data_IF_920793195377
#
_entry.id   IF_920793195377
#
_cell.length_a   1.000
_cell.length_b   1.000
_cell.length_c   1.000
_cell.angle_alpha   90.00
_cell.angle_beta   90.00
_cell.angle_gamma   90.00
#
_symmetry.space_group_name_H-M   'P 1'
#
loop_
_entity.id
_entity.type
_entity.pdbx_description
1 polymer ?
#
# COMPACT_ATOMS: atom_id res chain seq x y z
N UNK A 1 3.03 -13.90 -0.91
CA UNK A 1 3.11 -14.62 0.65
C UNK A 1 4.58 -15.07 1.01
N UNK A 2 5.23 -15.06 2.22
CA UNK A 2 5.60 -16.03 2.94
C UNK A 2 5.45 -16.81 3.44
N UNK A 3 5.44 -18.32 3.88
CA UNK A 3 4.95 -18.95 4.35
C UNK A 3 5.82 -19.18 5.48
N UNK A 4 5.02 -19.20 6.98
CA UNK A 4 5.08 -18.79 8.44
C UNK A 4 5.66 -19.76 9.14
N UNK A 5 6.52 -19.87 9.66
CA UNK A 5 7.45 -20.76 10.92
C UNK A 5 6.26 -21.22 12.12
N UNK A 6 5.51 -20.04 12.62
CA UNK A 6 4.50 -20.12 13.28
C UNK A 6 3.24 -20.57 13.07
N UNK A 7 2.78 -21.80 13.84
CA UNK A 7 1.12 -22.56 13.46
C UNK A 7 0.25 -21.84 13.23
N UNK A 8 -0.11 -20.76 13.87
CA UNK A 8 -1.02 -19.67 14.21
C UNK A 8 -1.10 -19.14 12.56
N UNK A 9 -0.13 -18.56 12.40
CA UNK A 9 0.57 -17.87 10.97
C UNK A 9 0.06 -18.29 9.72
N UNK A 10 0.42 -20.25 10.04
CA UNK A 10 -0.13 -20.83 8.77
C UNK A 10 -1.52 -20.92 8.50
N UNK A 11 -1.84 -21.37 9.29
CA UNK A 11 -3.84 -20.99 9.42
C UNK A 11 -4.15 -19.99 8.87
N UNK A 12 -3.64 -18.69 9.04
CA UNK A 12 -3.94 -17.27 8.54
C UNK A 12 -3.40 -17.80 6.83
N UNK A 13 -2.36 -18.02 6.83
CA UNK A 13 -1.61 -17.97 5.41
C UNK A 13 -2.90 -19.05 4.67
N UNK A 14 -2.93 -19.98 4.84
CA UNK A 14 -4.05 -20.91 4.07
C UNK A 14 -5.17 -20.33 3.76
N UNK A 15 -5.26 -19.41 4.59
CA UNK A 15 -6.80 -18.68 4.65
C UNK A 15 -6.86 -17.62 3.83
N UNK A 16 -5.83 -16.95 3.98
CA UNK A 16 -5.48 -15.92 2.65
C UNK A 16 -4.99 -16.37 1.18
N UNK A 17 -5.00 -17.77 1.39
CA UNK A 17 -4.24 -18.05 0.37
C UNK A 17 -5.61 -18.56 -1.13
N UNK A 18 -6.39 -18.69 0.30
CA UNK A 18 -8.30 -19.33 -0.87
C UNK A 18 -8.79 -17.48 -0.62
N UNK A 19 -8.60 -16.84 0.39
CA UNK A 19 -9.63 -15.62 -0.20
C UNK A 19 -8.78 -14.34 -1.02
N UNK A 20 -7.40 -14.27 -1.22
CA UNK A 20 -7.24 -13.35 -1.90
C UNK A 20 -7.17 -12.90 -3.45
N UNK A 21 -7.76 -13.73 -3.73
CA UNK A 21 -8.49 -13.86 -5.40
C UNK A 21 -9.42 -13.03 -5.23
N UNK A 22 -10.51 -13.67 -4.28
CA UNK A 22 -11.79 -12.61 -4.15
C UNK A 22 -11.92 -11.11 -3.52
N UNK A 23 -10.80 -11.36 -2.97
CA UNK A 23 -10.33 -9.66 -2.04
C UNK A 23 -11.26 -8.47 -2.64
N UNK A 24 -10.69 -8.16 -4.03
CA UNK A 24 -11.15 -7.31 -4.48
C UNK A 24 -12.37 -7.51 -4.82
N UNK A 25 -13.32 -8.17 -5.28
CA UNK A 25 -14.94 -8.06 -5.27
C UNK A 25 -15.39 -7.70 -3.73
N UNK A 26 -14.98 -7.95 -3.22
CA UNK A 26 -15.56 -7.97 -1.50
C UNK A 26 -15.58 -6.54 -1.46
N UNK A 27 -14.10 -5.93 -1.50
CA UNK A 27 -13.74 -4.40 -1.46
C UNK A 27 -14.52 -3.86 -2.04
N UNK A 28 -14.84 -4.00 -3.37
CA UNK A 28 -15.61 -2.96 -4.41
C UNK A 28 -17.13 -3.19 -4.32
N UNK A 29 -17.28 -4.26 -3.28
CA UNK A 29 -19.14 -4.19 -2.96
C UNK A 29 -19.13 -3.31 -1.63
N UNK A 30 -18.14 -3.71 -0.68
CA UNK A 30 -18.23 -3.15 0.48
C UNK A 30 -18.20 -1.17 0.51
N UNK A 31 -17.79 -0.87 -0.57
CA UNK A 31 -17.24 0.62 -1.46
C UNK A 31 -18.56 1.15 -2.04
N UNK A 32 -19.18 0.24 -2.59
CA UNK A 32 -20.09 0.17 -3.45
C UNK A 32 -21.59 0.23 -2.24
N UNK A 33 -21.90 -0.04 -1.13
CA UNK A 33 -22.43 -0.01 -0.33
C UNK A 33 -22.15 1.16 0.77
N UNK A 34 -20.96 1.61 0.55
CA UNK A 34 -20.47 2.84 1.24
C UNK A 34 -20.72 2.72 2.82
N UNK A 35 -20.27 1.16 3.30
CA UNK A 35 -19.98 0.80 4.27
C UNK A 35 -18.44 1.41 4.82
N UNK A 36 -17.71 1.49 3.73
CA UNK A 36 -16.61 2.12 4.33
C UNK A 36 -16.20 3.24 3.14
N UNK A 37 -15.59 4.71 3.95
CA UNK A 37 -15.04 5.87 2.41
C UNK A 37 -13.88 5.96 2.81
N UNK A 38 -12.83 5.62 1.48
CA UNK A 38 -11.69 6.24 1.60
C UNK A 38 -11.61 7.54 1.02
N UNK A 39 -10.52 7.94 1.15
CA UNK A 39 -10.50 9.19 0.21
C UNK A 39 -8.95 10.29 0.59
N UNK A 40 -8.72 10.67 -0.63
CA UNK A 40 -7.26 11.58 -0.46
C UNK A 40 -6.22 10.40 -0.92
N UNK A 41 -5.00 10.54 -0.63
CA UNK A 41 -3.59 10.08 -0.79
C UNK A 41 -3.13 9.88 0.93
N UNK A 42 -3.00 8.32 0.93
CA UNK A 42 -1.95 7.72 2.08
C UNK A 42 -0.78 8.84 2.44
N UNK A 43 -0.60 9.66 3.49
CA UNK A 43 1.05 9.77 3.78
C UNK A 43 2.05 8.91 3.33
N UNK A 44 3.40 9.23 3.30
CA UNK A 44 4.58 8.77 2.92
C UNK A 44 4.52 9.30 1.52
N UNK A 45 4.86 10.68 1.32
CA UNK A 45 5.45 11.02 0.08
C UNK A 45 6.58 10.86 -0.37
N UNK A 46 7.24 9.81 -1.71
CA UNK A 46 8.11 9.94 -1.78
C UNK A 46 9.06 10.44 -2.69
N UNK A 47 8.38 11.25 -3.79
CA UNK A 47 8.67 11.86 -5.15
C UNK A 47 7.44 11.57 -6.26
N UNK A 48 8.27 12.38 -6.97
CA UNK A 48 7.52 11.77 -8.55
C UNK A 48 8.30 11.32 -9.26
N UNK A 49 8.14 9.99 -9.78
CA UNK A 49 8.81 9.37 -10.84
C UNK A 49 9.52 10.65 -12.13
N UNK A 50 10.61 10.44 -12.36
CA UNK A 50 11.78 11.35 -12.86
C UNK A 50 11.32 11.50 -14.23
N UNK A 51 11.52 12.84 -14.73
CA UNK A 51 11.31 13.08 -16.17
C UNK A 51 12.06 12.29 -17.42
N UNK A 52 11.90 11.88 -18.14
CA UNK A 52 11.30 11.07 -19.25
C UNK A 52 11.48 9.49 -18.66
N UNK A 53 11.04 9.02 -17.85
CA UNK A 53 10.69 7.74 -17.34
C UNK A 53 9.47 7.30 -17.42
N UNK A 54 8.78 6.19 -17.91
CA UNK A 54 7.29 5.94 -17.90
C UNK A 54 7.14 5.70 -16.81
N UNK A 55 5.57 5.49 -15.70
CA UNK A 55 5.33 4.54 -15.45
C UNK A 55 5.45 2.83 -15.14
N UNK A 56 5.13 2.52 -16.40
CA UNK A 56 5.13 1.47 -16.90
C UNK A 56 6.27 0.67 -16.68
N UNK A 57 7.80 1.80 -17.44
CA UNK A 57 9.22 1.31 -16.66
C UNK A 57 9.51 1.84 -15.21
N UNK A 58 8.95 2.48 -14.67
CA UNK A 58 8.99 2.37 -12.95
C UNK A 58 8.67 1.02 -12.18
N UNK A 59 7.45 0.87 -12.97
CA UNK A 59 6.76 -0.49 -12.47
C UNK A 59 7.42 -1.81 -12.69
N UNK A 60 8.17 -1.68 -13.85
CA UNK A 60 8.81 -3.13 -14.40
C UNK A 60 9.76 -2.72 -13.78
N UNK A 61 10.62 -2.00 -13.49
CA UNK A 61 12.09 -1.80 -12.39
C UNK A 61 11.45 -2.08 -11.11
N UNK A 62 10.52 -2.16 -10.10
CA UNK A 62 10.30 -2.49 -9.27
C UNK A 62 9.42 -4.11 -9.16
N UNK A 63 8.91 -4.46 -10.14
CA UNK A 63 8.68 -5.83 -10.10
C UNK A 63 10.43 -6.62 -10.44
N UNK A 64 10.93 -6.28 -11.03
CA UNK A 64 12.63 -6.25 -11.19
C UNK A 64 13.12 -6.41 -10.32
N UNK A 65 13.05 -5.77 -9.10
CA UNK A 65 13.24 -5.83 -7.32
C UNK A 65 12.61 -6.66 -6.83
N UNK A 66 11.94 -7.36 -7.23
CA UNK A 66 10.85 -8.51 -6.18
C UNK A 66 9.64 -7.92 -5.66
N UNK A 67 9.01 -6.82 -6.10
CA UNK A 67 7.95 -6.07 -6.07
C UNK A 67 6.83 -6.83 -6.56
N UNK A 68 5.69 -7.14 -6.03
CA UNK A 68 4.19 -7.71 -6.69
C UNK A 68 3.48 -6.80 -6.78
N UNK A 69 2.00 -7.11 -7.49
CA UNK A 69 0.74 -6.33 -7.42
C UNK A 69 0.37 -6.60 -6.11
N UNK A 70 0.06 -6.00 -5.13
CA UNK A 70 -0.95 -5.95 -4.08
C UNK A 70 -2.50 -5.81 -4.23
N UNK A 71 -2.88 -7.14 -4.25
CA UNK A 71 -4.55 -7.16 -4.48
C UNK A 71 -4.92 -7.05 -3.26
N UNK A 72 -4.49 -7.24 -2.28
CA UNK A 72 -5.26 -7.11 -0.67
C UNK A 72 -5.03 -5.53 -0.05
N UNK A 73 -5.06 -4.71 -0.96
CA UNK A 73 -5.29 -3.51 0.02
C UNK A 73 -6.64 -2.26 -0.68
N UNK A 74 -6.82 -1.34 0.36
CA UNK A 74 -7.22 -0.13 -0.32
C UNK A 74 -7.02 0.84 -1.41
N UNK A 75 -7.54 1.41 -2.08
CA UNK A 75 -7.17 2.04 -3.68
C UNK A 75 -6.99 3.76 -2.94
N UNK A 76 -6.15 4.56 -2.41
CA UNK A 76 -6.42 5.87 -3.49
C UNK A 76 -6.82 6.63 -4.07
N UNK A 77 -7.03 7.72 -3.60
CA UNK A 77 -7.57 8.72 -5.16
C UNK A 77 -6.32 8.88 -6.29
N UNK A 78 -6.69 8.34 -7.26
CA UNK A 78 -6.09 8.25 -8.43
C UNK A 78 -4.82 7.63 -8.19
N UNK A 79 -4.59 6.31 -7.59
CA UNK A 79 -3.86 5.28 -7.75
C UNK A 79 -4.30 4.49 -8.64
N UNK A 80 -3.12 3.90 -9.40
CA UNK A 80 -3.09 3.10 -10.73
C UNK A 80 -2.34 1.81 -10.75
N UNK A 81 -1.35 1.90 -9.85
CA UNK A 81 -1.03 0.31 -9.12
C UNK A 81 -0.14 0.33 -7.78
N UNK A 82 -0.71 -0.37 -7.37
CA UNK A 82 -0.50 -0.95 -5.97
C UNK A 82 0.85 -2.34 -6.03
N UNK A 83 1.90 -1.73 -5.55
CA UNK A 83 2.82 -3.05 -5.34
C UNK A 83 3.10 -3.22 -4.35
N UNK A 84 4.20 -4.47 -3.36
CA UNK A 84 4.29 -4.35 -2.29
C UNK A 84 5.79 -5.54 -2.35
N UNK A 85 6.51 -5.48 -2.11
CA UNK A 85 7.91 -6.56 -1.13
C UNK A 85 7.38 -6.85 -0.05
N UNK A 86 7.21 -8.44 0.28
CA UNK A 86 7.30 -9.04 1.23
C UNK A 86 8.34 -9.51 2.58
N UNK A 87 8.63 -8.65 3.47
CA UNK A 87 9.56 -8.80 4.13
C UNK A 87 9.87 -10.25 4.76
N UNK A 88 8.31 -10.59 4.92
CA UNK A 88 8.16 -11.52 6.10
C UNK A 88 7.06 -11.61 6.13
N UNK A 89 6.38 -13.01 6.88
CA UNK A 89 5.11 -12.96 6.90
C UNK A 89 3.95 -11.88 7.36
N UNK A 90 4.57 -11.00 8.55
CA UNK A 90 4.10 -10.25 8.93
C UNK A 90 3.77 -8.49 8.78
N UNK A 91 5.22 -8.45 7.84
CA UNK A 91 5.39 -6.91 7.21
C UNK A 91 5.54 -7.04 5.70
N UNK A 92 5.91 -6.22 5.16
CA UNK A 92 5.81 -5.55 4.14
C UNK A 92 6.30 -3.99 3.20
N UNK A 93 7.27 -4.07 2.52
CA UNK A 93 7.36 -2.55 1.68
C UNK A 93 6.03 -1.56 0.76
N UNK A 94 5.58 -1.13 1.25
CA UNK A 94 3.87 -1.10 0.23
C UNK A 94 4.53 0.67 -1.00
N UNK A 95 4.21 0.22 -1.56
CA UNK A 95 4.24 1.29 -3.10
C UNK A 95 2.73 1.82 -3.65
N UNK A 96 2.56 2.89 -3.71
CA UNK A 96 2.01 3.18 -4.50
C UNK A 96 1.69 4.09 -5.96
N UNK A 97 1.89 3.70 -7.02
CA UNK A 97 1.66 4.74 -8.10
C UNK A 97 1.08 5.25 -8.60
N UNK A 98 0.69 7.24 -8.58
CA UNK A 98 -0.48 7.61 -8.88
C UNK A 98 -0.18 7.91 -10.43
N UNK A 99 -1.69 8.20 -11.16
CA UNK A 99 -1.71 9.09 -12.68
C UNK A 99 -0.71 10.18 -13.16
N UNK A 100 -0.76 10.82 -12.03
CA UNK A 100 0.41 11.97 -11.96
C UNK A 100 1.98 11.96 -11.67
N UNK A 101 2.14 10.46 -11.65
CA UNK A 101 3.54 10.10 -11.86
C UNK A 101 4.09 10.22 -9.91
N UNK A 102 3.06 10.70 -9.17
CA UNK A 102 3.51 10.47 -7.63
C UNK A 102 3.74 9.13 -7.26
N UNK A 103 4.93 9.41 -6.26
CA UNK A 103 5.12 7.89 -5.86
C UNK A 103 5.24 7.90 -4.35
N UNK A 104 4.32 7.23 -3.54
CA UNK A 104 4.24 6.71 -2.10
C UNK A 104 4.37 5.54 -1.86
N UNK A 105 5.16 5.48 -0.73
CA UNK A 105 5.66 4.72 -0.19
C UNK A 105 6.21 4.18 1.70
N UNK A 106 5.30 3.38 2.02
CA UNK A 106 5.43 2.74 3.59
C UNK A 106 5.66 1.17 3.88
N UNK A 107 6.52 1.27 4.99
CA UNK A 107 6.98 0.17 5.74
C UNK A 107 5.25 -0.23 6.55
N UNK A 108 4.76 -1.80 6.74
CA UNK A 108 3.61 -1.82 7.54
C UNK A 108 3.67 -3.43 7.58
N UNK A 109 2.75 -3.59 8.31
CA UNK A 109 1.76 -4.82 8.75
C UNK A 109 1.52 -5.60 7.58
N UNK A 110 1.35 -6.53 7.37
CA UNK A 110 0.93 -7.43 6.02
C UNK A 110 -0.82 -7.47 6.64
N UNK A 111 -1.74 -7.70 5.80
CA UNK A 111 -2.96 -7.39 6.17
C UNK A 111 -3.12 -8.71 6.28
N UNK A 112 -2.55 -9.62 5.88
CA UNK A 112 -2.23 -10.98 6.11
C UNK A 112 -2.27 -12.20 7.27
N UNK A 113 -0.80 -11.00 7.94
CA UNK A 113 -0.72 -11.58 9.58
C UNK A 113 -1.28 -10.44 10.31
N UNK A 114 -1.87 -9.06 9.94
CA UNK A 114 -3.07 -8.58 10.83
C UNK A 114 -3.55 -7.72 10.43
N UNK A 115 -4.82 -8.10 10.24
CA UNK A 115 -6.09 -7.61 8.71
C UNK A 115 -6.49 -6.05 9.67
N UNK A 116 -6.58 -6.43 10.63
CA UNK A 116 -7.36 -5.06 11.76
C UNK A 116 -6.64 -3.95 12.14
N UNK A 117 -5.09 -4.41 12.33
CA UNK A 117 -4.10 -3.17 12.70
C UNK A 117 -4.08 -2.70 11.26
N UNK A 118 -4.03 -3.34 10.16
CA UNK A 118 -3.61 -3.00 8.64
C UNK A 118 -4.95 -2.39 7.98
N UNK A 119 -6.15 -2.23 8.45
CA UNK A 119 -7.35 -1.55 8.49
C UNK A 119 -7.36 -0.06 8.65
N UNK A 120 -6.70 -0.19 10.03
CA UNK A 120 -6.68 0.92 11.15
C UNK A 120 -5.49 1.46 11.16
N UNK A 121 -4.47 1.47 10.05
CA UNK A 121 -3.17 2.13 9.61
C UNK A 121 -2.28 2.33 10.63
N UNK A 122 -2.07 1.24 11.67
CA UNK A 122 -1.48 0.76 12.79
C UNK A 122 -0.15 0.55 12.63
N UNK A 123 0.98 1.27 12.82
CA UNK A 123 2.17 0.56 12.59
C UNK A 123 2.97 0.87 11.44
N UNK A 124 1.99 1.66 10.27
CA UNK A 124 3.01 2.16 9.51
C UNK A 124 4.46 3.03 9.60
N UNK A 125 5.20 2.89 8.71
CA UNK A 125 6.69 3.58 9.45
C UNK A 125 7.14 4.23 7.97
N UNK A 126 7.44 5.67 7.98
CA UNK A 126 8.33 6.50 7.23
C UNK A 126 9.76 5.81 6.69
N UNK A 127 9.69 4.44 6.18
CA UNK A 127 11.00 3.98 5.71
C UNK A 127 12.05 4.63 4.21
N UNK A 128 11.63 6.22 3.78
CA UNK A 128 11.54 6.87 2.78
C UNK A 128 13.34 6.05 2.27
N UNK A 129 14.55 6.35 3.63
CA UNK A 129 15.92 5.75 2.98
C UNK A 129 15.75 4.95 2.23
N UNK A 130 15.13 3.65 3.02
CA UNK A 130 15.31 2.35 1.98
C UNK A 130 14.54 2.32 0.83
N UNK A 131 13.61 2.94 0.74
CA UNK A 131 12.89 3.39 -0.75
C UNK A 131 13.61 4.06 -1.23
N UNK A 132 14.32 5.45 -1.09
CA UNK A 132 14.88 6.00 -2.22
C UNK A 132 16.25 5.22 -2.58
N UNK A 133 17.33 4.74 -1.54
CA UNK A 133 18.19 4.04 -1.98
C UNK A 133 18.00 2.44 -2.69
N UNK A 134 16.70 2.50 -2.97
CA UNK A 134 16.06 1.06 -3.90
C UNK A 134 15.94 2.15 -5.09
N UNK A 135 15.40 3.10 -5.32
CA UNK A 135 14.89 3.25 -6.89
C UNK A 135 15.85 4.69 -6.98
N UNK A 136 16.99 4.96 -6.52
CA UNK A 136 18.15 5.61 -7.38
C UNK A 136 17.56 7.06 -7.58
N UNK A 137 17.83 7.10 -8.61
CA UNK A 137 17.69 8.62 -9.71
C UNK A 137 16.21 8.20 -10.31
N UNK A 138 15.88 7.33 -10.43
CA UNK A 138 13.89 7.15 -10.83
C UNK A 138 12.86 8.04 -10.30
N UNK A 139 12.99 8.60 -9.33
CA UNK A 139 12.27 9.24 -8.53
C UNK A 139 13.51 10.79 -8.60
N UNK A 140 12.25 11.85 -8.80
CA UNK A 140 12.40 12.91 -8.10
C UNK A 140 12.24 13.39 -6.72
N UNK A 141 12.73 13.03 -5.46
CA UNK A 141 12.28 13.17 -4.43
C UNK A 141 11.67 14.45 -3.74
N UNK A 142 10.65 14.05 -3.36
CA UNK A 142 9.92 14.72 -2.34
C UNK A 142 10.72 15.86 -1.28
N UNK A 143 10.79 16.79 -0.97
CA UNK A 143 12.03 17.68 0.09
C UNK A 143 10.83 18.34 1.20
N UNK A 144 9.82 18.30 0.95
CA UNK A 144 8.95 18.71 2.16
C UNK A 144 8.01 18.18 3.12
N UNK A 145 7.54 18.40 3.89
CA UNK A 145 6.45 17.57 4.81
C UNK A 145 5.55 17.17 3.50
N UNK A 146 5.34 16.03 3.93
CA UNK A 146 3.99 15.59 3.61
C UNK A 146 2.36 16.16 3.58
N UNK A 147 1.80 16.88 2.83
CA UNK A 147 1.01 17.21 3.14
C UNK A 147 -0.52 16.26 2.86
N UNK A 148 -0.65 15.32 3.03
CA UNK A 148 -1.48 13.79 3.10
C UNK A 148 -2.95 14.82 3.24
N UNK A 149 -3.65 14.62 2.28
CA UNK A 149 -5.09 15.11 2.37
C UNK A 149 -5.94 13.78 3.30
N UNK A 150 -5.55 12.58 3.37
CA UNK A 150 -6.04 11.64 3.78
C UNK A 150 -7.41 11.63 4.86
N UNK A 151 -8.34 11.02 4.25
CA UNK A 151 -9.75 10.82 5.26
C UNK A 151 -9.80 9.81 5.29
N UNK A 152 -10.45 8.84 6.64
CA UNK A 152 -10.40 7.48 6.68
C UNK A 152 -11.84 7.41 7.45
N UNK A 153 -12.25 6.64 7.03
CA UNK A 153 -13.90 6.08 8.27
C UNK A 153 -15.12 5.15 7.87
N UNK A 154 -15.48 4.65 8.93
CA UNK A 154 -16.61 3.81 8.74
C UNK A 154 -18.15 4.84 8.84
N UNK A 155 -19.23 4.08 8.02
CA UNK A 155 -20.49 5.18 7.89
C UNK A 155 -20.35 6.41 7.46
N UNK A 156 -21.67 6.87 7.22
CA UNK A 156 -21.62 8.60 6.66
C UNK A 156 -21.49 8.79 8.22
N UNK A 157 -20.45 10.11 8.16
CA UNK A 157 -20.49 10.70 9.76
C UNK A 157 -19.34 10.68 10.41
N UNK A 158 -18.19 9.84 10.25
CA UNK A 158 -17.45 9.34 11.00
C UNK A 158 -16.44 9.21 10.72
N UNK A 159 -15.85 10.09 9.95
CA UNK A 159 -14.87 10.63 9.42
C UNK A 159 -13.24 10.93 10.91
N UNK A 160 -12.43 10.12 10.38
CA UNK A 160 -11.06 10.85 11.25
C UNK A 160 -10.54 11.22 10.27
N UNK A 161 -9.64 12.21 10.79
CA UNK A 161 -8.47 12.96 10.59
C UNK A 161 -7.27 12.11 11.10
N UNK A 162 -6.43 11.40 10.43
CA UNK A 162 -5.14 10.98 10.64
C UNK A 162 -4.29 12.31 11.10
N UNK A 163 -4.33 12.47 12.29
CA UNK A 163 -2.98 13.54 12.34
C UNK A 163 -1.34 12.91 12.43
#
# INVERSE_FOLDING_TARGET
MVYPENVVHRVKYYFWRVYSPYHPTVRDGVIALSLIKNRGRQPFLLGKIAPGISIEEFVAFLISKGYAYHRVAWEDDGEIVSLRHVENFSHQYHVRVFEDGEVRGHYEYTPECYPLLHLWDVGREDRRESFLALVENRLTPHKDEDRSDYQWGFLPGVLRQLE
#
